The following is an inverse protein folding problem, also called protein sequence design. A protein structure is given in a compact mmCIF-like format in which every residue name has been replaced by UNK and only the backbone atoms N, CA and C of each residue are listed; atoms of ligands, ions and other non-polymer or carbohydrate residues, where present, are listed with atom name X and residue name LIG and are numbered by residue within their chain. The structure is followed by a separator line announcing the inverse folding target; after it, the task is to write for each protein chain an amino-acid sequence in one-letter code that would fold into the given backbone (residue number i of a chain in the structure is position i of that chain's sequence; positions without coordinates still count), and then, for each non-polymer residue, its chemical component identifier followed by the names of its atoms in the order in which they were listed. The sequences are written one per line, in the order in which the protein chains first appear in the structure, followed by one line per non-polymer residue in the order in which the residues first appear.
data_IF_398366908244
#
_entry.id   IF_398366908244
#
_cell.length_a   1.000
_cell.length_b   1.000
_cell.length_c   1.000
_cell.angle_alpha   90.00
_cell.angle_beta   90.00
_cell.angle_gamma   90.00
#
_symmetry.space_group_name_H-M   'P 1'
#
loop_
_entity.id
_entity.type
_entity.pdbx_description
1 polymer ?
#
# COMPACT_ATOMS: atom_id res chain seq x y z
N UNK A 1 -3.44 -9.51 -4.35
CA UNK A 1 -3.52 -8.47 -3.78
C UNK A 1 -4.68 -7.68 -3.97
N UNK A 2 -5.07 -7.14 -3.11
CA UNK A 2 -6.59 -6.09 -3.53
C UNK A 2 -5.97 -4.86 -3.81
N UNK A 3 -6.29 -4.45 -5.01
CA UNK A 3 -5.81 -2.97 -5.20
C UNK A 3 -7.00 -1.92 -5.71
N UNK A 4 -6.72 -0.71 -5.74
CA UNK A 4 -7.79 0.06 -6.52
C UNK A 4 -7.04 1.15 -7.11
N UNK A 5 -8.18 1.29 -8.56
CA UNK A 5 -7.94 2.59 -8.90
C UNK A 5 -7.91 4.08 -8.45
N UNK A 6 -6.90 4.91 -8.73
CA UNK A 6 -6.71 6.16 -7.78
C UNK A 6 -8.18 6.88 -8.13
N UNK A 7 -9.03 6.80 -9.32
CA UNK A 7 -9.78 7.36 -9.56
C UNK A 7 -11.30 6.45 -9.28
N UNK A 8 -11.02 5.43 -8.36
CA UNK A 8 -12.29 5.07 -7.57
C UNK A 8 -12.97 5.93 -6.19
N UNK A 9 -14.10 5.92 -6.39
CA UNK A 9 -14.74 6.67 -5.65
C UNK A 9 -14.35 6.35 -3.86
N UNK A 10 -14.02 7.17 -3.02
CA UNK A 10 -14.12 6.40 -1.58
C UNK A 10 -15.33 5.53 -1.20
N UNK A 11 -16.42 5.68 -1.02
CA UNK A 11 -17.88 5.07 -1.20
C UNK A 11 -17.49 3.72 -1.56
N UNK A 12 -16.86 3.59 -2.78
CA UNK A 12 -16.44 2.16 -3.10
C UNK A 12 -15.89 1.67 -2.69
N UNK A 13 -14.64 2.41 -2.73
CA UNK A 13 -13.56 1.90 -1.60
C UNK A 13 -13.55 1.51 -0.39
N UNK A 14 -14.58 1.69 0.39
CA UNK A 14 -15.07 1.70 2.07
C UNK A 14 -15.94 0.20 1.78
N UNK A 15 -17.18 0.04 0.39
CA UNK A 15 -17.72 -1.07 0.21
C UNK A 15 -16.92 -2.12 0.48
N UNK A 16 -16.17 -1.99 -0.58
CA UNK A 16 -14.77 -3.10 -0.71
C UNK A 16 -13.65 -3.35 0.42
N UNK A 17 -13.88 -2.78 0.96
CA UNK A 17 -12.87 -2.96 2.36
C UNK A 17 -13.90 -3.70 3.41
N UNK A 18 -15.24 -3.10 3.49
CA UNK A 18 -15.99 -3.73 4.02
C UNK A 18 -16.09 -5.42 3.71
N UNK A 19 -16.44 -5.59 2.39
CA UNK A 19 -16.71 -7.06 1.72
C UNK A 19 -15.17 -7.88 1.83
N UNK A 20 -14.37 -7.59 1.99
CA UNK A 20 -13.04 -8.25 2.26
C UNK A 20 -12.24 -7.81 3.32
N UNK A 21 -12.88 -6.97 4.41
CA UNK A 21 -12.48 -7.18 6.06
C UNK A 21 -10.82 -6.62 6.35
N UNK A 22 -10.65 -5.70 4.81
CA UNK A 22 -9.61 -5.18 5.15
C UNK A 22 -9.40 -3.78 5.56
N UNK A 23 -8.08 -2.77 5.92
CA UNK A 23 -8.82 -1.50 6.14
C UNK A 23 -7.44 -0.37 5.65
N UNK A 24 -7.06 -1.28 4.37
CA UNK A 24 -6.02 -0.35 3.82
C UNK A 24 -5.74 -1.00 2.79
N UNK A 25 -5.15 -0.45 1.55
CA UNK A 25 -5.78 -1.07 0.36
C UNK A 25 -4.56 0.26 -0.55
N UNK A 26 -3.70 -0.53 -1.38
CA UNK A 26 -3.09 -0.09 -2.56
C UNK A 26 -3.56 0.59 -3.39
N UNK A 27 -3.16 1.69 -3.91
CA UNK A 27 -3.95 2.74 -5.23
C UNK A 27 -3.03 2.61 -6.40
N UNK A 28 -3.45 2.43 -7.39
CA UNK A 28 -2.71 2.21 -8.57
C UNK A 28 -3.79 3.77 -9.31
N UNK A 29 -2.47 3.61 -9.98
CA UNK A 29 -2.70 5.33 -11.34
C UNK A 29 -2.34 4.77 -13.03
N UNK A 30 -2.48 4.63 -13.60
CA UNK A 30 -2.11 4.47 -15.39
C UNK A 30 -1.06 5.54 -15.55
N UNK A 31 0.13 5.25 -15.69
CA UNK A 31 1.02 5.81 -16.22
C UNK A 31 2.07 5.28 -17.33
N UNK A 32 2.13 5.64 -18.64
CA UNK A 32 2.74 5.67 -19.40
C UNK A 32 2.05 4.14 -20.08
N UNK A 33 0.72 3.86 -20.02
CA UNK A 33 0.07 2.81 -20.13
C UNK A 33 -0.05 1.26 -19.17
N UNK A 34 0.71 2.03 -18.38
CA UNK A 34 1.14 0.61 -16.77
C UNK A 34 0.40 1.14 -15.72
N UNK A 35 -0.27 0.17 -15.07
CA UNK A 35 -0.38 0.01 -13.33
C UNK A 35 0.53 0.31 -12.72
N UNK A 36 0.40 1.23 -12.08
CA UNK A 36 1.74 1.84 -10.81
C UNK A 36 1.28 2.32 -9.55
N UNK A 37 1.49 1.67 -8.49
CA UNK A 37 1.08 1.70 -7.52
C UNK A 37 2.07 3.42 -6.84
N UNK A 38 0.75 4.06 -6.74
CA UNK A 38 1.07 5.57 -6.32
C UNK A 38 0.72 5.96 -4.85
N UNK A 39 0.55 4.94 -3.75
CA UNK A 39 0.15 5.20 -2.55
C UNK A 39 -0.32 3.96 -1.93
N UNK A 40 -0.95 4.31 -0.71
CA UNK A 40 -2.00 3.37 0.04
C UNK A 40 -3.43 4.30 0.62
N UNK A 41 -4.54 3.80 0.72
CA UNK A 41 -5.41 4.46 1.40
C UNK A 41 -5.89 3.78 2.80
N UNK A 42 -5.60 4.26 3.47
CA UNK A 42 -5.50 3.66 4.80
C UNK A 42 -7.20 4.39 5.19
N UNK A 43 -8.25 3.49 5.30
CA UNK A 43 -9.83 3.90 6.29
C UNK A 43 -9.72 4.38 7.52
N UNK A 44 -8.72 4.24 8.62
CA UNK A 44 -8.63 4.65 9.55
C UNK A 44 -8.34 5.95 9.76
N UNK A 45 -7.51 6.36 8.78
CA UNK A 45 -7.30 8.05 8.86
C UNK A 45 -7.78 8.79 8.33
N UNK A 46 -8.47 8.29 6.76
CA UNK A 46 -8.79 8.68 6.14
C UNK A 46 -11.05 8.97 6.37
N UNK A 47 -10.92 7.95 7.47
CA UNK A 47 -12.63 8.82 8.02
C UNK A 47 -12.12 9.43 9.09
N UNK A 48 -11.24 9.58 9.76
CA UNK A 48 -11.30 10.59 10.94
C UNK A 48 -10.93 12.08 10.38
N UNK A 49 -10.55 12.01 8.70
CA UNK A 49 -10.62 13.88 8.43
C UNK A 49 -11.43 14.36 8.41
N UNK A 50 -11.69 15.60 8.98
CA UNK A 50 -12.96 16.70 8.81
C UNK A 50 -13.54 16.63 7.68
N UNK A 51 -12.78 16.73 6.74
CA UNK A 51 -13.41 17.00 5.42
C UNK A 51 -13.51 15.86 4.59
N UNK A 52 -13.76 14.50 5.47
CA UNK A 52 -13.74 13.34 4.69
C UNK A 52 -14.85 13.46 3.57
N UNK A 53 -14.71 13.38 2.64
CA UNK A 53 -16.09 12.95 1.02
C UNK A 53 -16.35 11.93 1.07
N UNK A 54 -16.60 11.43 1.12
CA UNK A 54 -17.25 9.75 0.32
C UNK A 54 -17.26 10.19 -1.23
N UNK A 55 -17.80 10.71 -1.88
CA UNK A 55 -17.61 11.26 -3.63
C UNK A 55 -16.31 11.43 -3.76
N UNK A 56 -15.50 12.08 -3.42
CA UNK A 56 -14.03 11.75 -3.26
C UNK A 56 -13.72 10.43 -3.81
N UNK A 57 -12.46 11.06 -4.84
CA UNK A 57 -11.26 9.67 -5.19
C UNK A 57 -10.41 8.88 -4.02
N UNK A 58 -10.02 7.97 -4.05
CA UNK A 58 -9.06 7.16 -3.68
C UNK A 58 -7.51 7.87 -3.64
N UNK A 59 -7.66 8.95 -4.72
CA UNK A 59 -6.04 9.32 -5.34
C UNK A 59 -6.32 10.53 -4.98
N UNK A 60 -7.20 11.03 -4.07
CA UNK A 60 -7.40 12.46 -2.95
C UNK A 60 -6.90 11.75 -1.53
N UNK A 61 -6.91 10.89 -0.98
CA UNK A 61 -6.71 10.30 0.16
C UNK A 61 -5.13 9.22 -0.19
N UNK A 62 -4.46 9.16 -0.62
CA UNK A 62 -3.21 9.15 -0.36
C UNK A 62 -2.45 8.77 0.64
N UNK A 63 -1.47 8.41 1.17
CA UNK A 63 -0.60 7.98 1.98
C UNK A 63 0.88 7.47 1.03
N UNK A 64 1.70 8.36 0.55
CA UNK A 64 2.64 7.90 0.38
C UNK A 64 3.62 6.65 0.21
N UNK A 65 3.74 5.50 -0.35
CA UNK A 65 4.43 4.28 -0.09
C UNK A 65 5.89 4.25 0.38
N UNK A 66 6.46 3.30 1.08
CA UNK A 66 7.61 3.09 1.19
C UNK A 66 8.36 2.70 -0.07
N UNK A 67 9.52 2.98 -0.74
CA UNK A 67 10.23 2.71 -1.29
C UNK A 67 11.57 2.27 -0.86
N UNK A 68 12.18 0.92 -1.12
CA UNK A 68 13.14 0.00 -0.77
C UNK A 68 13.99 -0.12 -2.53
N UNK A 69 15.14 -0.54 -2.06
CA UNK A 69 15.91 -0.85 -3.03
C UNK A 69 15.74 -2.70 -3.33
N UNK A 70 16.13 -3.46 -4.36
CA UNK A 70 15.97 -4.20 -4.08
C UNK A 70 16.70 -5.38 -3.64
N UNK A 71 17.49 -4.65 -3.71
CA UNK A 71 19.41 -5.15 -3.07
C UNK A 71 19.37 -5.19 -1.51
N UNK A 72 18.37 -4.85 -0.47
CA UNK A 72 18.39 -4.53 0.82
C UNK A 72 18.15 -5.63 1.63
N UNK A 73 18.80 -6.04 2.42
CA UNK A 73 18.12 -7.10 3.08
C UNK A 73 17.33 -7.22 3.85
N UNK A 74 16.26 -8.50 3.40
CA UNK A 74 15.02 -8.44 4.40
C UNK A 74 14.36 -7.99 5.89
N UNK A 75 16.39 -7.49 6.61
CA UNK A 75 15.90 -7.57 8.25
C UNK A 75 16.07 -5.83 8.05
N UNK A 76 17.14 -4.96 7.32
CA UNK A 76 17.04 -3.52 6.91
C UNK A 76 15.77 -3.50 6.24
N UNK A 77 14.86 -4.03 5.58
CA UNK A 77 13.81 -3.64 5.41
C UNK A 77 12.73 -3.88 6.03
N UNK A 78 12.59 -4.57 6.44
CA UNK A 78 11.31 -4.60 7.74
C UNK A 78 12.08 -3.19 9.27
N UNK A 79 12.95 -3.17 9.28
CA UNK A 79 13.48 -1.84 10.28
C UNK A 79 12.82 -0.82 9.57
N UNK A 80 13.18 -1.02 8.56
CA UNK A 80 12.40 0.04 7.39
C UNK A 80 11.32 0.57 7.89
N UNK A 81 10.06 -0.80 7.40
CA UNK A 81 8.99 -0.70 7.84
C UNK A 81 8.47 -0.51 8.82
N UNK A 82 9.09 -0.86 10.26
CA UNK A 82 8.73 -0.86 11.41
C UNK A 82 9.15 0.80 11.78
N UNK A 83 10.28 1.52 11.27
CA UNK A 83 10.12 3.07 11.54
C UNK A 83 9.10 3.56 10.77
N UNK A 84 8.96 3.36 9.86
CA UNK A 84 8.00 4.33 9.15
C UNK A 84 6.67 3.92 9.38
N UNK A 85 6.19 2.77 10.21
CA UNK A 85 4.66 2.85 10.20
C UNK A 85 4.00 2.06 8.68
N UNK A 86 4.96 1.56 8.01
CA UNK A 86 3.93 1.34 6.51
C UNK A 86 3.99 -0.27 6.55
N UNK A 87 2.91 -0.82 6.15
CA UNK A 87 3.33 -2.17 6.14
C UNK A 87 2.95 -2.49 4.16
N UNK A 88 3.26 -1.95 3.49
CA UNK A 88 3.71 -1.64 2.19
C UNK A 88 4.70 -1.65 1.73
N UNK A 89 5.62 -1.58 0.77
CA UNK A 89 6.49 -1.04 0.19
C UNK A 89 6.85 -1.45 -1.48
N UNK A 90 7.21 -0.04 -2.13
CA UNK A 90 7.77 -0.63 -3.50
C UNK A 90 8.97 -1.23 -3.66
N UNK A 91 9.10 -2.26 -4.35
CA UNK A 91 10.77 -2.25 -4.67
C UNK A 91 11.57 -1.52 -5.97
N UNK A 92 12.41 -1.22 -5.64
CA UNK A 92 13.08 -0.19 -6.75
C UNK A 92 14.25 -0.49 -7.40
N UNK A 93 14.81 -0.61 -8.15
CA UNK A 93 15.94 -1.18 -9.02
C UNK A 93 16.85 0.25 -8.52
N UNK A 94 18.10 -0.11 -9.10
CA UNK A 94 18.88 0.98 -8.94
C UNK A 94 19.16 2.36 -9.67
N UNK A 95 18.38 2.34 -10.91
CA UNK A 95 17.47 2.80 -12.09
C UNK A 95 15.95 3.86 -11.46
N UNK A 96 16.22 3.35 -10.09
CA UNK A 96 14.71 3.88 -9.49
C UNK A 96 13.38 3.38 -10.35
N UNK A 97 13.25 2.30 -11.49
CA UNK A 97 12.26 1.53 -12.03
C UNK A 97 11.63 0.43 -10.85
N UNK A 98 10.60 0.66 -10.68
CA UNK A 98 9.74 -0.28 -9.79
C UNK A 98 9.53 -1.34 -10.45
N UNK A 99 10.20 -2.68 -9.22
CA UNK A 99 10.22 -3.78 -9.79
C UNK A 99 8.88 -5.38 -9.10
N UNK A 100 8.46 -4.66 -8.28
CA UNK A 100 7.66 -5.78 -7.40
C UNK A 100 7.11 -4.07 -6.04
N UNK A 101 6.42 -4.89 -5.41
CA UNK A 101 5.64 -4.85 -3.92
C UNK A 101 5.73 -5.86 -3.23
N UNK A 102 5.96 -5.44 -1.75
CA UNK A 102 6.33 -6.33 -0.68
C UNK A 102 5.61 -6.01 0.27
N UNK A 103 4.61 -6.87 0.58
CA UNK A 103 4.08 -6.38 2.40
C UNK A 103 5.00 -6.85 3.14
N UNK A 104 4.60 -5.83 4.60
CA UNK A 104 5.33 -6.45 5.86
C UNK A 104 5.32 -7.86 6.13
N UNK A 105 3.87 -8.31 5.98
CA UNK A 105 3.62 -9.97 6.27
C UNK A 105 4.52 -11.13 5.65
N UNK A 106 4.76 -10.68 4.27
CA UNK A 106 5.62 -11.37 3.44
C UNK A 106 6.94 -11.63 3.42
N UNK A 107 7.49 -10.37 4.35
CA UNK A 107 8.73 -10.23 4.93
C UNK A 107 8.84 -10.90 6.28
N UNK A 108 7.82 -10.57 7.13
CA UNK A 108 7.68 -11.50 8.21
C UNK A 108 8.08 -13.29 8.07
N UNK A 109 7.09 -13.58 6.80
CA UNK A 109 7.14 -14.97 6.22
C UNK A 109 7.99 -15.69 5.97
N UNK A 110 9.04 -14.82 5.56
CA UNK A 110 10.11 -15.25 4.41
C UNK A 110 11.95 -15.56 5.79
N UNK A 111 11.53 -14.10 6.83
CA UNK A 111 12.39 -14.19 8.15
C UNK A 111 12.01 -15.34 9.43
N UNK A 112 10.99 -15.12 9.82
CA UNK A 112 10.50 -16.10 10.69
C UNK A 112 9.15 -17.43 10.32
N UNK A 113 9.23 -18.00 9.08
CA UNK A 113 8.35 -19.31 8.53
C UNK A 113 6.63 -18.20 9.00
N UNK A 114 5.89 -19.49 8.57
CA UNK A 114 4.43 -19.11 9.14
C UNK A 114 4.26 -18.83 10.29
N UNK A 115 3.22 -18.22 10.73
CA UNK A 115 3.23 -17.70 12.17
C UNK A 115 1.15 -18.18 12.25
N UNK A 116 1.12 -18.46 13.30
CA UNK A 116 -0.19 -18.61 13.57
C UNK A 116 -1.03 -19.48 13.23
N UNK A 117 -0.62 -20.95 13.33
CA UNK A 117 -1.11 -21.98 13.41
C UNK A 117 -1.02 -22.47 14.56
#
# INVERSE_FOLDING_TARGET
MITVSAETPMEEVIKLCQAQRITRVPVWRLQTGQRRVIGVVTLKTSLYEPDFDPAKQAGDYLQPPLYLPEDLHLESALKRMQRSGQWLAIVTRQDRREVGIVALQDILRVLFGEVGR
#
